data_IF_519331814725
#
_entry.id   IF_519331814725
#
_cell.length_a   1.000
_cell.length_b   1.000
_cell.length_c   1.000
_cell.angle_alpha   90.00
_cell.angle_beta   90.00
_cell.angle_gamma   90.00
#
_symmetry.space_group_name_H-M   'P 1'
#
loop_
_entity.id
_entity.type
_entity.pdbx_description
1 polymer ?
#
# COMPACT_ATOMS: atom_id res chain seq x y z
N UNK A 1 -15.47 14.62 4.27
CA UNK A 1 -15.35 14.98 2.72
C UNK A 1 -13.98 16.59 2.50
N UNK A 2 -13.80 17.18 3.48
CA UNK A 2 -13.25 18.16 3.66
C UNK A 2 -11.34 18.33 3.40
N UNK A 3 -10.77 17.29 3.42
CA UNK A 3 -9.29 17.36 3.50
C UNK A 3 -9.18 16.90 2.26
N UNK A 4 -9.91 16.70 0.82
CA UNK A 4 -9.40 16.56 -0.54
C UNK A 4 -9.28 17.42 -1.42
N UNK A 5 -10.08 18.96 -1.20
CA UNK A 5 -9.86 20.06 -1.59
C UNK A 5 -9.12 21.22 -0.97
N UNK A 6 -8.83 21.19 0.09
CA UNK A 6 -7.61 21.48 0.63
C UNK A 6 -6.42 21.94 -0.57
N UNK A 7 -5.55 21.42 -1.19
CA UNK A 7 -4.72 21.89 -2.29
C UNK A 7 -5.22 22.96 -3.27
N UNK A 8 -6.53 22.17 -3.70
CA UNK A 8 -7.27 23.58 -4.92
C UNK A 8 -7.60 24.86 -4.39
N UNK A 9 -7.75 24.79 -3.42
CA UNK A 9 -8.32 25.85 -2.44
C UNK A 9 -7.08 26.46 -1.84
N UNK A 10 -6.16 26.21 -1.55
CA UNK A 10 -4.82 26.92 -1.57
C UNK A 10 -4.38 27.42 -2.67
N UNK A 11 -3.98 26.68 -4.09
CA UNK A 11 -3.91 26.84 -5.41
C UNK A 11 -4.41 28.49 -6.05
N UNK A 12 -5.66 28.18 -5.59
CA UNK A 12 -6.72 29.35 -5.97
C UNK A 12 -6.76 30.24 -5.21
N UNK A 13 -6.57 29.95 -4.03
CA UNK A 13 -6.07 31.31 -3.33
C UNK A 13 -4.65 31.71 -3.35
N UNK A 14 -3.33 31.22 -3.84
CA UNK A 14 -2.22 31.91 -4.20
C UNK A 14 -2.08 32.46 -5.61
N UNK A 15 -2.85 31.93 -6.24
CA UNK A 15 -3.48 32.52 -7.87
C UNK A 15 -3.76 34.09 -7.60
N UNK A 16 -4.96 34.15 -6.88
CA UNK A 16 -5.87 35.42 -6.44
C UNK A 16 -4.73 36.37 -5.62
N UNK A 17 -4.10 35.86 -4.74
CA UNK A 17 -3.09 36.84 -4.34
C UNK A 17 -1.51 37.14 -4.96
N UNK A 18 -1.39 36.30 -5.71
CA UNK A 18 -0.44 36.92 -7.06
C UNK A 18 -1.29 37.95 -8.23
N UNK A 19 -2.23 37.68 -8.11
CA UNK A 19 -3.13 38.68 -9.09
C UNK A 19 -3.48 39.74 -8.97
N UNK A 20 -3.54 40.11 -7.40
CA UNK A 20 -3.82 40.81 -6.85
C UNK A 20 -2.67 42.20 -6.42
N UNK A 21 -1.28 41.46 -5.90
CA UNK A 21 -0.25 42.17 -5.82
C UNK A 21 0.27 42.94 -7.04
N UNK A 22 0.03 43.04 -8.48
CA UNK A 22 0.30 42.92 -10.21
C UNK A 22 1.68 43.22 -10.44
N UNK A 23 2.45 42.34 -9.36
CA UNK A 23 3.65 41.82 -9.42
C UNK A 23 3.77 40.58 -10.40
N UNK A 24 3.21 40.34 -11.06
CA UNK A 24 3.40 39.12 -12.65
C UNK A 24 2.21 39.17 -13.48
N UNK A 25 3.04 39.24 -14.66
CA UNK A 25 1.68 39.07 -16.10
C UNK A 25 0.79 38.42 -15.27
N UNK A 26 -0.73 38.40 -16.00
CA UNK A 26 -1.68 38.00 -15.67
C UNK A 26 -1.40 36.03 -15.97
N UNK A 27 -0.90 35.90 -16.97
CA UNK A 27 -0.83 34.28 -17.12
C UNK A 27 0.22 33.79 -16.28
N UNK A 28 1.63 34.20 -15.84
CA UNK A 28 2.08 33.48 -15.02
C UNK A 28 1.11 33.25 -13.19
N UNK A 29 0.41 34.25 -12.93
CA UNK A 29 0.00 33.93 -11.89
C UNK A 29 -1.04 32.69 -11.76
N UNK A 30 -1.65 32.60 -13.04
CA UNK A 30 -2.86 31.40 -13.28
C UNK A 30 -1.76 29.67 -13.62
N UNK A 31 -0.82 30.28 -14.07
CA UNK A 31 0.12 29.00 -14.46
C UNK A 31 1.19 28.80 -13.45
N UNK A 32 1.28 29.02 -12.57
CA UNK A 32 2.18 28.27 -11.63
C UNK A 32 0.93 27.47 -10.34
N UNK A 33 -0.02 28.27 -10.39
CA UNK A 33 -0.77 27.56 -9.18
C UNK A 33 -0.94 26.08 -10.13
N UNK A 34 -1.67 26.32 -11.40
CA UNK A 34 -2.41 25.12 -12.21
C UNK A 34 -0.80 24.25 -12.02
N UNK A 35 0.32 24.35 -12.51
CA UNK A 35 1.34 23.57 -12.50
C UNK A 35 1.50 22.71 -10.90
N UNK A 36 1.84 23.31 -10.38
CA UNK A 36 2.11 23.01 -9.06
C UNK A 36 0.55 22.07 -8.46
N UNK A 37 -0.72 22.31 -9.01
CA UNK A 37 -1.86 21.45 -8.60
C UNK A 37 -1.95 20.37 -9.86
N UNK A 38 -1.13 20.28 -10.77
CA UNK A 38 -1.10 19.14 -11.57
C UNK A 38 0.50 18.03 -11.28
N UNK A 39 1.17 18.67 -10.97
CA UNK A 39 2.58 18.10 -10.07
C UNK A 39 1.84 17.68 -8.79
N UNK A 40 1.22 18.02 -8.06
CA UNK A 40 0.51 17.27 -6.86
C UNK A 40 0.00 16.18 -7.15
N UNK A 41 -0.95 16.34 -8.44
CA UNK A 41 -1.77 15.03 -8.55
C UNK A 41 -1.06 13.92 -9.35
N UNK A 42 0.11 14.72 -10.67
CA UNK A 42 0.72 13.29 -10.88
C UNK A 42 1.74 12.15 -9.86
N UNK A 43 2.32 13.02 -8.83
CA UNK A 43 2.70 12.84 -7.85
C UNK A 43 1.69 11.46 -6.59
N UNK A 44 0.66 11.89 -6.71
CA UNK A 44 -0.57 11.32 -6.36
C UNK A 44 -0.70 10.07 -6.86
N UNK A 45 -0.93 10.04 -8.34
CA UNK A 45 -0.85 8.88 -9.33
C UNK A 45 -0.01 7.62 -9.37
N UNK A 46 1.66 8.39 -9.04
CA UNK A 46 2.84 7.55 -8.90
C UNK A 46 2.85 6.52 -7.36
N UNK A 47 2.18 7.30 -5.93
CA UNK A 47 2.40 6.46 -5.17
C UNK A 47 1.49 5.54 -5.36
N UNK A 48 0.71 5.20 -6.33
CA UNK A 48 0.01 4.15 -6.19
C UNK A 48 0.26 3.00 -6.51
N UNK A 49 1.69 2.86 -6.76
CA UNK A 49 2.63 1.47 -6.50
C UNK A 49 2.44 0.81 -7.77
N UNK A 50 2.37 0.99 -9.05
CA UNK A 50 2.63 0.62 -10.43
C UNK A 50 4.22 0.85 -10.53
N UNK A 51 5.08 -0.40 -10.17
CA UNK A 51 6.16 -0.55 -10.34
C UNK A 51 6.57 -0.62 -11.95
N UNK A 52 7.10 -0.38 -12.27
CA UNK A 52 7.72 0.28 -13.63
C UNK A 52 8.91 -0.93 -13.54
N UNK A 53 8.33 -1.90 -14.78
CA UNK A 53 9.38 -2.84 -15.23
C UNK A 53 10.89 -2.76 -15.32
N UNK A 54 11.52 -2.17 -14.91
CA UNK A 54 12.62 -1.68 -15.41
C UNK A 54 13.74 -3.36 -15.74
N UNK A 55 14.34 -2.91 -16.28
CA UNK A 55 15.09 -4.77 -16.82
C UNK A 55 16.48 -4.90 -15.68
N UNK A 56 15.89 -5.97 -15.30
CA UNK A 56 16.40 -6.48 -14.25
C UNK A 56 18.75 -5.99 -14.12
N UNK A 57 19.30 -5.48 -13.63
CA UNK A 57 20.78 -4.81 -13.13
C UNK A 57 21.23 -6.77 -13.67
N UNK A 58 22.32 -6.81 -13.85
CA UNK A 58 23.44 -7.77 -13.19
C UNK A 58 23.52 -8.02 -12.10
N UNK A 59 22.85 -9.95 -11.92
CA UNK A 59 22.76 -10.11 -10.23
C UNK A 59 24.27 -9.99 -10.04
N UNK A 60 24.97 -8.95 -9.30
CA UNK A 60 26.54 -9.51 -9.39
C UNK A 60 26.10 -9.67 -8.01
N UNK A 61 25.70 -11.05 -7.40
CA UNK A 61 25.77 -11.70 -6.37
C UNK A 61 27.24 -11.50 -5.17
N UNK A 62 27.21 -10.26 -4.48
CA UNK A 62 27.82 -10.25 -3.61
C UNK A 62 27.14 -10.49 -2.55
N UNK A 63 28.52 -12.26 -1.56
CA UNK A 63 27.33 -12.64 -0.65
C UNK A 63 27.46 -11.66 0.70
N UNK A 64 26.28 -10.83 0.95
CA UNK A 64 26.20 -9.94 1.99
C UNK A 64 24.75 -10.10 2.60
N UNK A 65 24.47 -11.07 3.39
CA UNK A 65 22.93 -10.78 4.07
C UNK A 65 22.46 -9.72 4.39
N UNK A 66 23.21 -8.96 4.95
CA UNK A 66 23.19 -7.33 5.60
C UNK A 66 22.28 -6.39 4.35
N UNK A 67 23.17 -6.28 3.55
CA UNK A 67 22.51 -4.90 2.46
C UNK A 67 21.55 -5.73 1.77
N UNK A 68 20.84 -6.62 1.58
CA UNK A 68 19.73 -7.16 1.27
C UNK A 68 18.27 -7.03 2.23
N UNK A 69 19.13 -7.21 3.49
CA UNK A 69 18.09 -6.66 4.60
C UNK A 69 17.93 -5.45 4.85
N UNK A 70 18.91 -4.55 4.77
CA UNK A 70 18.56 -3.23 5.19
C UNK A 70 17.88 -2.79 3.45
N UNK A 71 18.20 -2.82 2.71
CA UNK A 71 17.64 -2.83 1.34
C UNK A 71 15.73 -2.84 1.29
N UNK A 72 15.51 -4.20 2.08
CA UNK A 72 14.23 -4.55 1.86
C UNK A 72 13.68 -3.96 3.43
N UNK A 73 14.27 -3.18 4.14
CA UNK A 73 13.57 -2.71 5.53
C UNK A 73 13.31 -1.45 4.66
N UNK A 74 14.39 -0.68 3.72
CA UNK A 74 13.94 0.24 3.29
C UNK A 74 12.89 0.26 2.26
N UNK A 75 12.74 -0.72 1.64
CA UNK A 75 11.62 -0.55 0.79
C UNK A 75 10.34 -1.00 1.34
N UNK A 76 10.62 -1.71 2.86
CA UNK A 76 9.24 -1.83 3.13
C UNK A 76 8.43 -1.03 3.92
N UNK A 77 9.18 0.21 4.08
CA UNK A 77 8.62 1.26 5.52
C UNK A 77 8.47 2.65 4.62
N UNK A 78 7.83 3.56 4.28
CA UNK A 78 7.19 4.67 4.14
C UNK A 78 8.04 5.61 4.92
N UNK A 79 8.08 6.56 4.71
CA UNK A 79 8.90 8.15 5.70
C UNK A 79 8.14 8.43 6.49
N UNK A 80 7.29 8.18 6.93
CA UNK A 80 6.16 8.16 8.29
C UNK A 80 6.56 6.80 9.19
N UNK A 81 7.36 5.82 8.84
CA UNK A 81 7.61 4.71 9.88
C UNK A 81 6.40 4.18 9.23
N UNK A 82 5.41 4.29 8.49
CA UNK A 82 4.81 3.12 8.02
C UNK A 82 4.96 2.19 7.56
N UNK A 83 4.39 0.77 7.26
CA UNK A 83 3.97 -0.38 6.23
C UNK A 83 4.02 0.44 4.92
N UNK A 84 4.47 0.11 3.59
CA UNK A 84 4.45 0.39 2.44
C UNK A 84 2.85 -0.27 2.06
N UNK A 85 1.70 0.76 1.26
CA UNK A 85 0.92 0.04 0.76
C UNK A 85 1.49 -1.51 -0.11
N UNK A 86 2.52 -1.54 -1.16
CA UNK A 86 3.09 -2.84 -1.66
C UNK A 86 3.31 -3.84 -0.63
N UNK A 87 3.64 -3.65 0.32
CA UNK A 87 3.85 -4.96 1.31
C UNK A 87 2.32 -5.59 2.14
N UNK A 88 1.10 -4.43 2.51
CA UNK A 88 0.03 -4.36 2.21
C UNK A 88 -0.47 -5.47 1.40
N UNK A 89 -0.34 -5.01 0.31
CA UNK A 89 -1.03 -5.26 -0.69
C UNK A 89 -0.35 -7.16 -0.91
N UNK A 90 0.82 -7.25 -0.77
CA UNK A 90 1.90 -8.75 -0.67
C UNK A 90 1.24 -9.73 0.70
N UNK A 91 0.56 -8.93 1.51
CA UNK A 91 0.26 -9.65 2.94
C UNK A 91 -1.15 -9.88 2.97
N UNK A 92 -2.15 -9.27 1.96
CA UNK A 92 -3.22 -9.56 2.03
C UNK A 92 -3.59 -10.15 0.89
N UNK A 93 -2.64 -10.72 -0.35
CA UNK A 93 -2.38 -11.72 -1.44
C UNK A 93 -2.10 -13.00 -0.53
N UNK A 94 -1.45 -12.91 0.37
CA UNK A 94 -0.90 -14.07 1.04
C UNK A 94 -2.09 -14.60 2.13
N UNK A 95 -2.81 -13.57 2.57
CA UNK A 95 -3.90 -14.14 3.45
C UNK A 95 -5.20 -14.95 2.60
N UNK A 96 -5.40 -14.43 1.31
CA UNK A 96 -6.17 -14.67 0.48
C UNK A 96 -5.63 -15.88 0.23
N UNK A 97 -4.43 -16.58 -0.43
CA UNK A 97 -4.06 -17.76 -0.72
C UNK A 97 -4.44 -18.63 0.41
N UNK A 98 -3.95 -18.73 1.69
CA UNK A 98 -4.14 -19.26 2.89
C UNK A 98 -5.48 -19.53 3.43
N UNK A 99 -6.47 -18.80 3.01
CA UNK A 99 -7.61 -19.00 3.47
C UNK A 99 -8.30 -19.59 1.80
N UNK A 100 -8.16 -19.82 0.91
CA UNK A 100 -9.14 -20.10 -0.08
C UNK A 100 -9.08 -21.69 -0.15
N UNK A 101 -8.29 -22.20 0.30
CA UNK A 101 -8.60 -23.98 0.54
C UNK A 101 -9.62 -24.26 2.12
N UNK A 102 -9.76 -23.18 2.69
CA UNK A 102 -10.53 -23.06 4.14
C UNK A 102 -12.55 -22.38 3.25
N UNK A 103 -12.67 -21.98 2.17
CA UNK A 103 -13.29 -21.62 1.47
C UNK A 103 -13.60 -20.13 1.44
N UNK A 104 -12.34 -19.39 2.02
CA UNK A 104 -12.84 -18.24 3.36
C UNK A 104 -12.11 -16.86 2.01
N UNK A 105 -12.59 -16.33 1.10
CA UNK A 105 -12.41 -14.82 0.70
C UNK A 105 -12.71 -13.89 1.38
N UNK A 106 -11.62 -13.57 1.91
CA UNK A 106 -11.31 -11.79 2.67
C UNK A 106 -12.18 -10.97 1.97
N UNK A 107 -12.43 -10.68 0.74
CA UNK A 107 -12.89 -9.63 0.13
C UNK A 107 -14.63 -10.09 0.25
N UNK A 108 -14.92 -10.85 0.50
CA UNK A 108 -16.54 -11.32 0.48
C UNK A 108 -16.85 -10.50 2.02
N UNK A 109 -17.87 -9.94 2.23
CA UNK A 109 -18.72 -9.59 3.58
C UNK A 109 -18.77 -10.58 4.08
N UNK A 110 -19.86 -11.31 3.58
CA UNK A 110 -20.12 -12.93 4.25
C UNK A 110 -19.25 -13.51 5.10
N UNK A 111 -17.76 -13.87 4.29
CA UNK A 111 -16.86 -14.17 4.72
C UNK A 111 -15.89 -13.66 6.45
N UNK A 112 -16.27 -12.49 6.64
CA UNK A 112 -15.77 -12.01 7.72
C UNK A 112 -15.90 -12.47 9.27
N UNK A 113 -17.30 -13.50 9.35
CA UNK A 113 -17.06 -13.88 10.72
C UNK A 113 -16.18 -15.54 10.79
N UNK A 114 -16.27 -16.20 9.68
CA UNK A 114 -15.80 -17.48 9.38
C UNK A 114 -13.85 -16.66 9.56
N UNK A 115 -13.90 -15.92 8.89
CA UNK A 115 -12.02 -15.78 8.89
C UNK A 115 -11.64 -14.80 9.97
N UNK A 116 -12.80 -14.26 10.48
CA UNK A 116 -12.44 -13.81 12.53
C UNK A 116 -11.94 -15.20 12.96
N UNK A 117 -12.82 -16.12 12.85
CA UNK A 117 -12.59 -17.41 13.68
C UNK A 117 -11.01 -17.81 13.31
N UNK A 118 -10.72 -17.71 12.36
CA UNK A 118 -9.26 -18.69 12.08
C UNK A 118 -8.06 -17.25 12.49
N UNK A 119 -8.55 -16.15 11.92
CA UNK A 119 -7.30 -14.82 12.41
C UNK A 119 -7.72 -14.49 13.84
N UNK A 120 -8.51 -13.94 14.07
CA UNK A 120 -9.10 -12.94 15.00
C UNK A 120 -10.10 -12.13 14.67
N UNK A 121 -10.83 -11.79 15.09
CA UNK A 121 -11.22 -10.33 14.77
C UNK A 121 -11.07 -8.66 14.52
N UNK A 122 -10.02 -8.82 15.12
CA UNK A 122 -8.90 -7.46 15.36
C UNK A 122 -8.02 -7.65 13.98
N UNK A 123 -7.23 -8.72 13.61
CA UNK A 123 -7.07 -8.79 12.17
C UNK A 123 -7.79 -8.55 11.55
N UNK A 124 -8.91 -9.00 11.44
CA UNK A 124 -9.73 -9.22 10.24
C UNK A 124 -10.22 -7.95 10.07
N UNK A 125 -10.49 -6.54 11.02
CA UNK A 125 -10.78 -5.15 10.42
C UNK A 125 -9.70 -5.33 10.26
N UNK A 126 -8.38 -4.91 10.57
CA UNK A 126 -7.23 -4.17 10.47
C UNK A 126 -6.93 -4.29 8.69
N UNK A 127 -7.14 -5.89 8.62
CA UNK A 127 -6.97 -6.39 7.24
C UNK A 127 -7.71 -5.52 5.93
N UNK A 128 -8.91 -5.34 6.58
CA UNK A 128 -10.01 -4.64 6.19
C UNK A 128 -9.95 -3.11 6.01
N UNK A 129 -9.16 -2.43 7.06
CA UNK A 129 -9.04 -1.02 6.95
C UNK A 129 -7.93 -0.89 6.22
N UNK A 130 -8.48 0.19 5.62
CA UNK A 130 -7.54 1.18 4.16
C UNK A 130 -6.27 1.97 5.15
N UNK A 131 -6.16 1.85 6.20
CA UNK A 131 -4.83 2.62 6.97
C UNK A 131 -3.65 1.89 6.66
N UNK A 132 -3.05 2.90 6.55
CA UNK A 132 -1.07 2.03 6.00
C UNK A 132 -1.10 1.66 7.83
N UNK A 133 -0.36 -0.02 8.03
CA UNK A 133 -0.15 -0.46 9.04
C UNK A 133 1.22 0.36 10.13
N UNK A 134 1.10 -0.23 11.17
CA UNK A 134 2.35 -0.19 12.10
C UNK A 134 3.16 -1.17 11.41
N UNK A 135 4.99 -1.31 11.90
CA UNK A 135 5.73 -2.75 11.91
C UNK A 135 5.02 -3.66 12.73
N UNK A 136 4.38 -3.08 14.01
CA UNK A 136 3.62 -3.92 14.77
C UNK A 136 2.87 -4.81 14.41
N UNK A 137 2.01 -3.59 13.81
CA UNK A 137 0.72 -4.44 13.10
C UNK A 137 0.80 -5.33 12.26
N UNK A 138 1.70 -4.95 11.30
CA UNK A 138 2.16 -6.06 10.12
C UNK A 138 2.43 -7.23 10.50
N UNK A 139 3.23 -7.15 12.13
CA UNK A 139 3.73 -8.70 12.62
C UNK A 139 3.02 -9.35 12.86
N UNK A 140 1.70 -9.17 13.50
CA UNK A 140 0.68 -9.27 14.08
C UNK A 140 -0.32 -10.28 13.09
N UNK A 141 -0.29 -9.59 12.09
CA UNK A 141 -0.78 -9.60 10.80
C UNK A 141 -0.22 -11.45 10.02
N UNK A 142 1.22 -10.99 10.24
CA UNK A 142 1.99 -12.33 9.63
C UNK A 142 1.71 -13.15 10.31
N UNK A 143 1.77 -13.12 11.76
CA UNK A 143 1.89 -14.23 12.98
C UNK A 143 0.56 -15.27 12.75
N UNK A 144 -0.52 -13.97 12.61
CA UNK A 144 -1.68 -14.69 12.35
C UNK A 144 -2.04 -15.55 10.75
N UNK A 145 -1.67 -15.12 9.88
CA UNK A 145 -1.36 -15.97 9.08
C UNK A 145 -0.58 -16.86 8.80
N UNK A 146 0.40 -17.01 9.71
CA UNK A 146 1.68 -18.31 9.94
C UNK A 146 0.69 -18.83 10.52
N UNK A 147 -0.33 -19.19 11.49
CA UNK A 147 -1.27 -20.21 12.38
C UNK A 147 -2.37 -20.33 11.50
N UNK A 148 -2.53 -20.07 10.31
CA UNK A 148 -3.12 -20.48 9.55
C UNK A 148 -3.39 -22.17 9.42
N UNK A 149 -4.01 -22.99 9.96
CA UNK A 149 -3.76 -24.50 9.69
C UNK A 149 -3.54 -24.99 8.45
N UNK A 150 -2.57 -25.56 7.87
CA UNK A 150 -2.12 -26.22 6.69
C UNK A 150 -3.12 -26.97 6.58
N UNK A 151 -3.40 -27.13 5.21
CA UNK A 151 -4.92 -27.53 4.26
C UNK A 151 -4.42 -29.32 5.09
N UNK A 152 -5.54 -29.88 5.20
CA UNK A 152 -4.78 -31.61 5.53
C UNK A 152 -4.65 -32.22 4.28
N UNK A 153 -3.67 -33.07 4.24
CA UNK A 153 -2.66 -33.72 3.05
C UNK A 153 -3.56 -34.44 2.12
N UNK A 154 -3.96 -33.62 1.19
CA UNK A 154 -4.81 -34.22 0.13
C UNK A 154 -4.02 -36.06 -0.20
N UNK A 155 -4.60 -36.62 0.90
CA UNK A 155 -5.06 -38.16 0.54
C UNK A 155 -5.01 -38.34 -0.90
N UNK A 156 -3.82 -38.63 -1.95
CA UNK A 156 -3.37 -39.34 -2.55
C UNK A 156 -4.48 -39.64 -4.25
N UNK A 157 -3.98 -38.78 -5.21
CA UNK A 157 -4.60 -39.35 -6.51
C UNK A 157 -3.14 -40.10 -7.15
N UNK A 158 -2.87 -41.59 -7.00
CA UNK A 158 -1.69 -41.93 -7.56
C UNK A 158 -1.96 -42.28 -9.21
N UNK A 159 -0.76 -41.69 -9.96
CA UNK A 159 -0.37 -41.35 -11.23
C UNK A 159 -0.88 -43.33 -11.90
N UNK A 160 -1.98 -43.18 -12.44
CA UNK A 160 -1.57 -44.57 -13.55
C UNK A 160 -1.21 -44.23 -14.23
#
# INVERSE_FOLDING_TARGET
>A
MTRRHLPTAVALLTALALAATGTLDPLHALLLPCAGLVVWHAWRTVDDGAEAAWPAPPAERRHGARHDVTDLGWAAFTRDGRVSARITRRVHAIAQHRLAPHGIDLTDPHHRDAAATILGADVVDQLRSRRPPTPRTLHRWLDAVERIPPDPPRTGRPSA
#
